data_IF_324654883500
#
_entry.id   IF_324654883500
#
_cell.length_a   1.000
_cell.length_b   1.000
_cell.length_c   1.000
_cell.angle_alpha   90.00
_cell.angle_beta   90.00
_cell.angle_gamma   90.00
#
_symmetry.space_group_name_H-M   'P 1'
#
loop_
_entity.id
_entity.type
_entity.pdbx_description
1 polymer ?
#
# COMPACT_ATOMS: atom_id res chain seq x y z
N UNK A 1 0.99 -15.38 -3.53
CA UNK A 1 2.28 -14.26 -2.87
C UNK A 1 1.61 -13.39 -1.92
N UNK A 2 0.45 -13.44 -1.21
CA UNK A 2 0.33 -12.61 -0.18
C UNK A 2 0.39 -13.54 1.25
N UNK A 3 0.60 -14.52 1.40
CA UNK A 3 0.74 -15.12 2.41
C UNK A 3 2.05 -14.90 3.50
N UNK A 4 3.16 -14.62 2.58
CA UNK A 4 4.25 -14.39 3.07
C UNK A 4 5.03 -13.18 4.00
N UNK A 5 4.18 -11.90 4.12
CA UNK A 5 3.98 -10.68 5.36
C UNK A 5 3.68 -11.38 6.74
N UNK A 6 2.75 -11.54 7.08
CA UNK A 6 1.88 -11.88 8.09
C UNK A 6 3.07 -13.65 8.47
N UNK A 7 3.12 -14.37 7.48
CA UNK A 7 4.02 -15.53 7.96
C UNK A 7 5.39 -15.41 8.07
N UNK A 8 6.14 -14.67 7.56
CA UNK A 8 7.59 -13.84 7.99
C UNK A 8 7.97 -13.25 9.29
N UNK A 9 7.02 -12.43 9.51
CA UNK A 9 6.71 -11.45 10.53
C UNK A 9 6.42 -12.88 12.40
N UNK A 10 5.54 -13.68 11.98
CA UNK A 10 4.85 -14.66 12.79
C UNK A 10 5.96 -15.88 13.10
N UNK A 11 7.10 -15.75 11.82
CA UNK A 11 7.73 -17.24 11.80
C UNK A 11 9.00 -16.45 12.27
N UNK A 12 9.49 -15.25 12.20
CA UNK A 12 11.03 -14.59 12.39
C UNK A 12 10.54 -14.34 14.80
N UNK A 13 9.27 -14.49 15.26
CA UNK A 13 9.14 -14.53 16.15
C UNK A 13 9.41 -15.55 17.14
N UNK A 14 9.23 -16.56 16.47
CA UNK A 14 9.21 -18.28 16.65
C UNK A 14 10.86 -18.61 16.43
N UNK A 15 11.58 -18.10 15.33
CA UNK A 15 13.22 -18.51 15.20
C UNK A 15 14.37 -17.74 16.07
N UNK A 16 13.74 -16.37 16.45
CA UNK A 16 14.44 -15.72 16.97
C UNK A 16 14.26 -15.39 18.43
N UNK A 17 15.62 -15.08 19.29
CA UNK A 17 15.37 -14.99 20.89
C UNK A 17 14.28 -13.55 20.57
N UNK A 18 13.54 -13.37 22.21
CA UNK A 18 12.27 -11.97 22.14
C UNK A 18 13.72 -11.01 21.46
N UNK A 19 14.73 -10.84 22.38
CA UNK A 19 15.67 -9.67 22.04
C UNK A 19 16.34 -9.37 20.82
N UNK A 20 15.84 -10.30 20.08
CA UNK A 20 16.44 -10.12 18.48
C UNK A 20 15.48 -9.85 17.02
N UNK A 21 14.03 -10.14 17.80
CA UNK A 21 13.09 -9.76 16.72
C UNK A 21 13.30 -8.61 16.42
N UNK A 22 13.36 -6.97 16.68
CA UNK A 22 13.42 -6.11 16.50
C UNK A 22 14.42 -5.91 15.23
N UNK A 23 15.48 -6.39 15.27
CA UNK A 23 16.39 -6.47 14.36
C UNK A 23 16.18 -7.01 13.09
N UNK A 24 15.71 -8.64 13.55
CA UNK A 24 15.49 -9.41 12.41
C UNK A 24 14.06 -8.64 11.44
N UNK A 25 12.93 -8.04 12.28
CA UNK A 25 12.18 -6.60 11.13
C UNK A 25 13.03 -5.90 10.92
N UNK A 26 13.63 -5.39 11.39
CA UNK A 26 14.14 -4.06 10.39
C UNK A 26 15.11 -4.18 9.27
N UNK A 27 15.71 -5.84 9.42
CA UNK A 27 16.54 -6.26 8.43
C UNK A 27 15.28 -6.95 7.08
N UNK A 28 14.52 -7.02 7.41
CA UNK A 28 13.41 -7.63 6.27
C UNK A 28 12.83 -6.59 6.03
N UNK A 29 12.47 -5.76 6.60
CA UNK A 29 11.57 -4.22 6.43
C UNK A 29 12.61 -3.48 5.18
N UNK A 30 14.31 -3.39 5.53
CA UNK A 30 14.71 -2.54 4.92
C UNK A 30 14.96 -3.48 3.55
N UNK A 31 15.20 -5.26 3.53
CA UNK A 31 15.69 -5.62 2.39
C UNK A 31 14.76 -5.19 1.16
N UNK A 32 13.04 -5.11 2.10
CA UNK A 32 12.17 -4.74 1.03
C UNK A 32 12.46 -3.03 0.19
N UNK A 33 12.61 -2.25 1.68
CA UNK A 33 12.98 -0.92 1.08
C UNK A 33 13.82 -0.93 0.12
N UNK A 34 15.23 -1.25 -0.01
CA UNK A 34 16.12 -1.70 -0.57
C UNK A 34 15.81 -1.88 -2.20
N UNK A 35 14.82 -3.08 -2.01
CA UNK A 35 14.24 -3.80 -3.13
C UNK A 35 13.36 -2.66 -4.22
N UNK A 36 12.60 -1.86 -3.57
CA UNK A 36 12.03 -0.74 -4.37
C UNK A 36 12.60 -0.05 -4.51
N UNK A 37 13.16 0.75 -4.13
CA UNK A 37 14.60 1.62 -4.60
C UNK A 37 15.39 1.27 -5.76
N UNK A 38 15.74 0.15 -5.26
CA UNK A 38 16.55 -0.66 -7.00
C UNK A 38 15.84 -0.64 -8.05
N UNK A 39 14.50 -1.37 -7.76
CA UNK A 39 13.57 -1.62 -8.86
C UNK A 39 12.79 -0.82 -9.58
N UNK A 40 12.90 -0.05 -9.36
CA UNK A 40 12.24 1.86 -9.84
C UNK A 40 13.47 2.70 -10.68
N UNK A 41 14.44 2.38 -10.36
CA UNK A 41 15.69 3.04 -11.54
C UNK A 41 16.06 2.04 -12.58
N UNK A 42 16.11 0.46 -12.25
CA UNK A 42 16.15 -0.73 -12.92
C UNK A 42 15.61 -0.94 -14.12
N UNK A 43 13.63 0.11 -13.74
CA UNK A 43 12.76 -0.77 -14.38
C UNK A 43 12.93 0.35 -15.98
N UNK A 44 13.15 1.54 -15.73
CA UNK A 44 13.24 3.06 -15.99
C UNK A 44 14.81 3.15 -17.01
N UNK A 45 15.84 2.76 -16.53
CA UNK A 45 17.22 2.89 -17.09
C UNK A 45 17.47 1.73 -18.38
N UNK A 46 16.54 0.37 -18.39
CA UNK A 46 16.45 -1.12 -19.11
C UNK A 46 15.66 -0.63 -20.09
N UNK A 47 14.51 -0.24 -19.97
CA UNK A 47 13.06 -0.01 -20.68
C UNK A 47 13.52 0.54 -22.19
N UNK A 48 14.31 0.90 -22.13
CA UNK A 48 14.98 2.16 -23.50
C UNK A 48 16.20 1.26 -24.33
N UNK A 49 16.78 -0.04 -23.87
CA UNK A 49 18.26 -0.33 -24.04
C UNK A 49 17.88 -1.41 -24.65
N UNK A 50 17.34 -2.31 -23.49
CA UNK A 50 17.41 -4.14 -23.57
C UNK A 50 15.94 -4.90 -23.43
N UNK A 51 14.99 -3.77 -23.60
CA UNK A 51 13.60 -4.13 -24.04
C UNK A 51 12.61 -4.90 -22.41
N UNK A 52 11.47 -4.40 -21.98
CA UNK A 52 10.93 -4.54 -21.37
C UNK A 52 11.08 -6.25 -20.65
N UNK A 53 10.73 -7.13 -21.73
CA UNK A 53 10.64 -8.71 -21.46
C UNK A 53 12.19 -8.85 -20.83
N UNK A 54 12.78 -8.55 -21.28
CA UNK A 54 14.16 -8.74 -20.06
C UNK A 54 14.50 -8.30 -18.70
N UNK A 55 13.13 -7.05 -18.54
CA UNK A 55 13.12 -6.82 -17.25
C UNK A 55 11.91 -7.50 -16.27
N UNK A 56 11.24 -8.25 -16.59
CA UNK A 56 10.18 -8.95 -16.48
C UNK A 56 10.76 -10.15 -15.91
N UNK A 57 11.86 -10.95 -17.31
CA UNK A 57 12.33 -12.08 -16.97
C UNK A 57 13.61 -11.84 -15.87
N UNK A 58 14.30 -10.68 -15.68
CA UNK A 58 14.89 -10.98 -14.29
C UNK A 58 14.78 -10.55 -13.40
N UNK A 59 13.26 -9.90 -13.40
CA UNK A 59 12.68 -9.79 -11.71
C UNK A 59 12.12 -11.62 -11.34
N UNK A 60 11.33 -12.09 -12.77
CA UNK A 60 10.91 -13.31 -12.51
C UNK A 60 12.13 -14.33 -11.78
N UNK A 61 13.44 -14.33 -12.58
CA UNK A 61 14.99 -15.09 -12.22
C UNK A 61 15.17 -15.06 -10.75
N UNK A 62 14.91 -13.87 -10.24
CA UNK A 62 15.04 -13.22 -8.66
C UNK A 62 14.14 -13.49 -8.09
N UNK A 63 12.80 -13.83 -8.13
CA UNK A 63 11.85 -13.98 -7.39
C UNK A 63 12.17 -15.34 -7.18
N UNK A 64 12.41 -16.70 -8.02
CA UNK A 64 12.63 -17.96 -8.23
C UNK A 64 14.03 -18.10 -7.16
N UNK A 65 15.31 -17.58 -7.21
CA UNK A 65 16.02 -17.17 -6.38
C UNK A 65 15.65 -17.08 -5.28
N UNK A 66 14.97 -16.23 -4.47
CA UNK A 66 14.64 -15.81 -3.74
C UNK A 66 13.48 -16.93 -3.28
N UNK A 67 12.81 -17.08 -3.56
CA UNK A 67 11.97 -19.18 -3.45
C UNK A 67 12.99 -20.12 -2.82
N UNK A 68 13.98 -20.16 -3.51
CA UNK A 68 14.76 -21.14 -3.46
C UNK A 68 16.10 -20.80 -2.48
N UNK A 69 15.88 -19.26 -2.14
CA UNK A 69 16.67 -19.40 -0.50
C UNK A 69 15.76 -19.71 0.60
N UNK A 70 14.61 -19.37 0.69
CA UNK A 70 13.76 -19.10 1.64
C UNK A 70 13.31 -20.51 1.74
N UNK A 71 13.47 -21.36 0.99
CA UNK A 71 12.93 -22.41 1.12
C UNK A 71 14.32 -23.45 1.77
N UNK A 72 15.36 -23.44 1.47
CA UNK A 72 16.71 -23.95 1.65
C UNK A 72 16.81 -23.07 3.51
N UNK A 73 16.75 -22.09 3.31
CA UNK A 73 16.98 -20.99 4.79
C UNK A 73 16.21 -21.35 6.14
N UNK A 74 14.83 -21.80 5.54
CA UNK A 74 13.91 -21.63 6.81
C UNK A 74 13.43 -22.97 7.37
N UNK A 75 13.63 -23.50 8.62
CA UNK A 75 13.44 -24.79 9.16
C UNK A 75 11.83 -24.89 9.18
N UNK A 76 11.65 -26.32 8.71
CA UNK A 76 10.46 -27.07 8.76
C UNK A 76 9.96 -26.85 10.13
N UNK A 77 9.12 -25.75 10.34
CA UNK A 77 8.14 -25.47 11.97
C UNK A 77 7.25 -26.11 11.53
N UNK A 78 6.52 -27.39 12.58
CA UNK A 78 5.62 -27.80 12.99
C UNK A 78 4.61 -26.68 12.61
N UNK A 79 3.45 -27.12 11.64
CA UNK A 79 2.28 -26.50 11.98
C UNK A 79 1.22 -26.40 12.84
N UNK A 80 0.85 -25.29 13.31
CA UNK A 80 -0.03 -25.29 14.34
C UNK A 80 -1.24 -25.53 13.83
N UNK A 81 -1.92 -26.81 14.16
CA UNK A 81 -3.35 -27.47 14.32
C UNK A 81 -3.90 -26.30 14.58
N UNK A 82 -4.70 -25.12 13.81
CA UNK A 82 -5.39 -24.02 13.81
C UNK A 82 -6.91 -24.76 13.55
N UNK A 83 -7.45 -24.93 15.02
CA UNK A 83 -8.78 -25.54 14.86
C UNK A 83 -9.16 -24.65 13.95
N UNK A 84 -9.62 -24.71 12.77
CA UNK A 84 -10.51 -24.61 11.78
C UNK A 84 -12.27 -23.68 12.37
N UNK A 85 -11.26 -22.51 12.60
CA UNK A 85 -12.13 -21.75 13.15
C UNK A 85 -12.29 -20.18 11.95
N UNK A 86 -13.95 -20.64 11.44
CA UNK A 86 -14.48 -19.81 9.98
C UNK A 86 -13.45 -18.57 10.10
N UNK A 87 -12.32 -18.49 9.10
CA UNK A 87 -12.44 -16.85 9.40
C UNK A 87 -13.30 -15.57 9.03
N UNK A 88 -14.20 -16.12 7.96
CA UNK A 88 -15.55 -15.40 8.15
C UNK A 88 -16.06 -14.84 9.44
N UNK A 89 -15.80 -15.90 9.99
CA UNK A 89 -16.30 -15.35 11.25
C UNK A 89 -15.91 -14.26 11.75
N UNK A 90 -14.76 -13.46 11.40
CA UNK A 90 -13.99 -12.91 11.94
C UNK A 90 -14.91 -11.23 11.24
N UNK A 91 -14.95 -11.53 10.33
CA UNK A 91 -15.84 -10.29 9.67
C UNK A 91 -17.53 -10.20 10.34
N UNK A 92 -17.99 -10.97 10.89
CA UNK A 92 -19.46 -10.57 11.86
C UNK A 92 -19.46 -9.93 13.13
N UNK A 93 -18.17 -9.90 13.77
CA UNK A 93 -18.17 -8.95 14.73
C UNK A 93 -18.19 -7.30 14.24
N UNK A 94 -18.32 -6.89 14.95
CA UNK A 94 -19.53 -5.08 14.56
C UNK A 94 -17.83 -4.43 14.34
N UNK A 95 -18.63 -3.47 13.17
CA UNK A 95 -16.77 -2.93 12.66
C UNK A 95 -16.21 -3.41 11.86
N UNK A 96 -15.59 -4.63 11.87
CA UNK A 96 -14.77 -5.44 11.01
C UNK A 96 -14.90 -5.61 9.74
N UNK A 97 -15.89 -5.54 9.42
CA UNK A 97 -16.82 -5.79 7.89
C UNK A 97 -16.31 -4.24 7.23
N UNK A 98 -17.10 -3.27 8.12
CA UNK A 98 -16.92 -1.46 7.90
C UNK A 98 -15.18 -1.29 7.55
N UNK A 99 -14.27 -2.58 8.64
CA UNK A 99 -13.05 -1.68 8.54
C UNK A 99 -12.29 -2.81 6.91
N UNK A 100 -12.66 -3.74 7.27
CA UNK A 100 -12.13 -4.63 5.66
C UNK A 100 -12.83 -3.79 4.07
N UNK A 101 -13.87 -3.88 4.35
CA UNK A 101 -14.34 -2.54 3.28
C UNK A 101 -13.58 -1.32 2.93
N UNK A 102 -13.14 -0.18 3.78
CA UNK A 102 -12.49 0.67 3.94
C UNK A 102 -10.88 0.22 3.55
N UNK A 103 -10.60 -0.59 4.08
CA UNK A 103 -9.32 -0.88 3.79
C UNK A 103 -9.28 -1.69 2.03
N UNK A 104 -10.19 -2.42 1.83
CA UNK A 104 -10.38 -1.98 0.17
C UNK A 104 -10.58 -1.42 -0.65
N UNK A 105 -11.61 -0.26 -0.54
CA UNK A 105 -11.85 1.12 -1.02
C UNK A 105 -10.35 2.20 -1.22
N UNK A 106 -9.94 2.20 -0.12
CA UNK A 106 -8.46 2.90 0.73
C UNK A 106 -7.28 2.81 -0.69
N UNK A 107 -7.35 1.28 -0.90
CA UNK A 107 -6.23 0.38 -1.52
C UNK A 107 -6.61 0.50 -2.76
N UNK A 108 -7.66 0.39 -3.76
CA UNK A 108 -8.19 0.20 -4.47
C UNK A 108 -8.28 1.73 -5.30
N UNK A 109 -8.37 2.49 -4.34
CA UNK A 109 -8.40 4.05 -4.94
C UNK A 109 -6.87 4.32 -5.51
N UNK A 110 -6.33 4.44 -4.20
CA UNK A 110 -4.92 4.37 -4.34
C UNK A 110 -4.06 3.76 -6.02
N UNK A 111 -4.32 2.25 -6.36
CA UNK A 111 -4.28 1.52 -6.82
C UNK A 111 -4.96 2.00 -8.33
N UNK A 112 -6.28 2.66 -8.21
CA UNK A 112 -6.84 3.07 -9.65
C UNK A 112 -5.95 4.32 -10.64
N UNK A 113 -5.36 5.05 -9.95
CA UNK A 113 -4.58 5.90 -9.94
C UNK A 113 -3.20 6.14 -10.50
N UNK A 114 -2.72 5.22 -9.11
CA UNK A 114 -1.06 5.60 -9.17
C UNK A 114 -0.50 4.49 -10.29
N UNK A 115 -1.12 3.21 -10.39
CA UNK A 115 -1.35 2.40 -11.83
C UNK A 115 -0.59 3.38 -12.73
N UNK A 116 -1.82 4.38 -13.05
CA UNK A 116 -1.85 5.28 -14.24
C UNK A 116 -1.08 6.63 -14.01
N UNK A 117 -0.18 6.70 -13.03
CA UNK A 117 0.30 8.23 -13.01
C UNK A 117 0.90 9.12 -13.93
N UNK A 118 1.72 7.85 -14.79
CA UNK A 118 2.61 8.20 -15.98
C UNK A 118 1.42 9.17 -16.74
N UNK A 119 0.48 8.77 -17.60
CA UNK A 119 -0.18 9.31 -18.30
C UNK A 119 -0.82 10.51 -18.13
N UNK A 120 -1.23 10.04 -16.83
CA UNK A 120 -1.73 11.78 -16.09
C UNK A 120 -0.79 12.72 -15.60
N UNK A 121 0.44 12.26 -15.42
CA UNK A 121 1.68 13.59 -15.19
C UNK A 121 2.13 13.89 -16.41
N UNK A 122 2.29 13.26 -17.25
CA UNK A 122 3.01 13.27 -18.68
C UNK A 122 1.88 14.06 -19.51
N UNK A 123 0.82 13.71 -19.62
CA UNK A 123 -0.31 14.44 -20.35
C UNK A 123 -0.45 15.57 -19.41
N UNK A 124 -0.98 15.99 -18.46
CA UNK A 124 -2.01 16.84 -17.47
C UNK A 124 -1.08 18.14 -17.31
N UNK A 125 0.11 17.58 -16.87
CA UNK A 125 1.28 18.66 -16.39
C UNK A 125 2.16 18.85 -17.77
N UNK A 126 2.38 18.06 -18.32
CA UNK A 126 3.67 18.02 -19.55
C UNK A 126 4.35 18.11 -18.84
N UNK A 127 4.88 17.15 -18.09
CA UNK A 127 6.20 16.37 -17.84
C UNK A 127 6.92 15.59 -18.81
N UNK A 128 8.32 15.94 -18.70
CA UNK A 128 9.54 14.87 -19.01
C UNK A 128 9.57 13.76 -18.61
N UNK A 129 10.46 12.58 -19.43
CA UNK A 129 10.22 11.33 -18.59
C UNK A 129 11.54 11.41 -17.15
N UNK A 130 12.40 12.52 -17.35
CA UNK A 130 13.17 12.78 -16.49
C UNK A 130 12.58 13.48 -15.35
N UNK A 131 11.46 14.84 -15.50
CA UNK A 131 10.36 15.73 -14.85
C UNK A 131 9.73 14.46 -13.93
N UNK A 132 8.79 14.01 -14.46
CA UNK A 132 8.11 12.47 -14.03
C UNK A 132 9.35 12.12 -12.83
N UNK A 133 10.29 11.26 -13.91
CA UNK A 133 11.28 10.78 -12.51
C UNK A 133 11.52 11.24 -10.78
N UNK A 134 11.80 12.95 -10.94
CA UNK A 134 11.50 13.38 -9.73
C UNK A 134 10.91 13.49 -8.98
N UNK A 135 9.44 13.98 -9.88
CA UNK A 135 8.32 13.54 -8.99
C UNK A 135 7.99 12.33 -8.63
N UNK A 136 8.17 11.00 -8.55
CA UNK A 136 8.14 10.21 -8.32
C UNK A 136 9.27 9.59 -6.65
N UNK A 137 10.30 10.38 -7.04
CA UNK A 137 11.48 10.14 -6.19
C UNK A 137 10.76 11.18 -5.31
N UNK A 138 10.40 12.59 -5.26
CA UNK A 138 10.00 12.96 -4.49
C UNK A 138 8.65 12.73 -3.40
N UNK A 139 7.67 11.86 -4.37
CA UNK A 139 6.59 11.33 -3.80
C UNK A 139 7.00 9.98 -2.82
N UNK A 140 8.13 9.27 -3.13
CA UNK A 140 8.74 8.19 -2.35
C UNK A 140 9.59 8.76 -1.40
N UNK A 141 10.21 9.70 -1.11
CA UNK A 141 10.79 10.90 0.40
C UNK A 141 9.81 11.44 0.64
N UNK A 142 8.66 11.85 -0.08
CA UNK A 142 7.55 12.08 1.26
C UNK A 142 6.70 10.68 1.98
N UNK A 143 6.56 9.65 1.22
CA UNK A 143 6.39 8.27 1.67
C UNK A 143 6.66 7.65 3.16
N UNK A 144 8.35 7.82 2.71
CA UNK A 144 9.62 7.73 3.90
C UNK A 144 9.23 8.71 4.98
N UNK A 145 9.47 9.36 4.64
CA UNK A 145 9.16 10.81 5.95
C UNK A 145 7.78 10.83 6.50
N UNK A 146 6.87 10.28 6.08
CA UNK A 146 5.43 10.03 6.34
C UNK A 146 5.11 8.71 7.20
N UNK A 147 5.48 7.65 6.85
CA UNK A 147 6.26 6.28 8.00
C UNK A 147 6.74 6.51 8.71
N UNK A 148 7.79 7.51 8.70
CA UNK A 148 8.77 7.93 9.54
C UNK A 148 8.23 8.58 11.19
N UNK A 149 7.04 9.33 10.73
CA UNK A 149 6.22 10.45 11.68
C UNK A 149 5.23 8.84 12.12
N UNK A 150 4.79 8.37 11.37
CA UNK A 150 3.37 7.88 11.73
C UNK A 150 3.21 7.70 12.97
N UNK A 151 4.16 6.91 13.77
CA UNK A 151 3.82 6.17 15.03
C UNK A 151 3.45 7.70 16.38
N UNK A 152 4.24 8.94 15.83
CA UNK A 152 3.23 10.01 16.86
C UNK A 152 2.23 10.73 16.42
N UNK A 153 1.73 9.95 14.79
CA UNK A 153 0.63 10.95 14.42
C UNK A 153 -0.39 9.68 15.12
N UNK A 154 -0.02 8.29 14.92
CA UNK A 154 -0.89 7.35 15.60
C UNK A 154 -0.95 7.53 17.40
N UNK A 155 -0.63 8.12 17.71
CA UNK A 155 -0.34 8.38 19.30
C UNK A 155 -1.69 9.28 19.71
N UNK A 156 -1.65 10.07 18.64
CA UNK A 156 -2.88 11.29 19.04
C UNK A 156 -4.43 10.63 18.77
N UNK A 157 -4.68 9.66 17.31
CA UNK A 157 -5.44 9.01 17.39
C UNK A 157 -5.65 8.31 15.86
N UNK A 158 -5.64 7.34 16.10
CA UNK A 158 -5.88 6.25 15.20
C UNK A 158 -6.92 6.06 14.31
N UNK A 159 -8.49 6.56 14.86
CA UNK A 159 -9.42 6.73 14.09
C UNK A 159 -9.27 8.50 13.29
N UNK A 160 -8.83 9.08 13.54
CA UNK A 160 -8.54 10.45 13.18
C UNK A 160 -7.92 10.59 12.34
N UNK A 161 -6.65 9.82 11.93
CA UNK A 161 -5.64 9.63 10.85
C UNK A 161 -6.15 8.90 10.03
N UNK A 162 -7.05 7.57 10.07
CA UNK A 162 -7.55 6.63 9.07
C UNK A 162 -9.02 7.66 8.41
N UNK A 163 -9.34 8.59 9.16
CA UNK A 163 -10.42 9.17 8.07
C UNK A 163 -9.78 10.28 7.79
N UNK A 164 -9.08 11.29 8.12
CA UNK A 164 -8.06 12.28 7.44
C UNK A 164 -7.50 12.39 6.45
N UNK A 165 -6.25 10.68 6.29
CA UNK A 165 -5.21 10.64 5.57
C UNK A 165 -6.04 10.68 3.85
N UNK A 166 -7.44 9.19 3.95
CA UNK A 166 -8.28 9.18 2.74
C UNK A 166 -8.50 10.92 2.41
N UNK A 167 -9.02 11.30 3.09
CA UNK A 167 -9.78 12.55 2.95
C UNK A 167 -8.58 13.63 2.11
N UNK A 168 -7.31 13.61 2.99
CA UNK A 168 -6.54 14.39 2.20
C UNK A 168 -5.91 14.21 0.26
N UNK A 169 -5.98 12.36 0.41
CA UNK A 169 -5.97 11.91 -0.71
C UNK A 169 -7.21 12.65 -1.84
N UNK A 170 -8.21 12.31 -1.37
CA UNK A 170 -9.61 12.82 -1.89
C UNK A 170 -9.20 14.39 -2.43
N UNK A 171 -8.91 14.99 -1.53
CA UNK A 171 -9.18 16.66 -1.41
C UNK A 171 -7.41 16.43 -2.60
N UNK A 172 -6.47 16.28 -2.46
CA UNK A 172 -5.17 15.92 -3.51
C UNK A 172 -5.65 15.22 -5.13
N UNK A 173 -6.62 14.72 -5.27
CA UNK A 173 -7.34 14.36 -6.17
C UNK A 173 -7.92 15.39 -6.84
N UNK A 174 -8.85 16.05 -6.27
CA UNK A 174 -9.80 17.01 -6.39
C UNK A 174 -8.73 18.44 -6.97
N UNK A 175 -7.77 19.21 -6.35
CA UNK A 175 -6.65 19.88 -6.74
C UNK A 175 -5.83 19.41 -7.63
N UNK A 176 -5.83 18.19 -7.78
CA UNK A 176 -5.31 17.79 -9.44
C UNK A 176 -5.79 18.19 -10.51
N UNK A 177 -7.24 17.50 -10.04
CA UNK A 177 -8.05 17.56 -11.21
C UNK A 177 -8.50 19.00 -12.04
N UNK A 178 -8.09 19.90 -10.75
CA UNK A 178 -8.77 21.41 -11.09
C UNK A 178 -7.01 22.08 -11.87
N UNK A 179 -6.37 21.92 -11.08
CA UNK A 179 -5.09 22.71 -11.22
C UNK A 179 -3.66 21.68 -11.71
N UNK A 180 -4.00 20.58 -12.03
CA UNK A 180 -2.87 19.34 -12.52
C UNK A 180 -2.38 20.04 -13.81
N UNK A 181 -2.38 21.28 -14.63
CA UNK A 181 -1.86 21.51 -15.61
C UNK A 181 -0.66 22.37 -14.93
N UNK A 182 -0.37 22.75 -13.98
CA UNK A 182 0.79 23.42 -13.49
C UNK A 182 1.55 22.64 -12.41
N UNK A 183 2.65 22.37 -13.04
CA UNK A 183 3.25 21.48 -12.47
C UNK A 183 3.88 21.86 -11.20
N UNK A 184 4.36 22.71 -10.61
CA UNK A 184 4.39 23.55 -9.53
C UNK A 184 3.05 22.29 -8.37
N UNK A 185 2.12 22.75 -9.15
CA UNK A 185 0.93 22.16 -8.01
C UNK A 185 1.01 20.65 -8.50
N UNK A 186 0.78 19.98 -9.76
CA UNK A 186 1.40 18.81 -9.33
C UNK A 186 2.22 18.11 -8.99
N UNK A 187 3.46 18.59 -8.95
CA UNK A 187 4.48 18.16 -7.86
C UNK A 187 4.40 18.53 -6.34
N UNK A 188 3.91 19.42 -6.16
CA UNK A 188 3.28 19.65 -4.76
C UNK A 188 2.05 18.93 -4.59
N UNK A 189 1.45 18.26 -4.96
CA UNK A 189 0.40 17.08 -5.00
C UNK A 189 1.29 15.81 -4.52
N UNK A 190 2.23 15.43 -5.41
CA UNK A 190 2.65 13.78 -5.60
C UNK A 190 3.46 13.77 -3.89
N UNK A 191 4.24 15.18 -3.54
CA UNK A 191 4.62 15.00 -2.47
C UNK A 191 3.65 14.87 -1.09
N UNK A 192 2.09 15.72 -0.71
CA UNK A 192 0.94 15.74 0.18
C UNK A 192 0.43 14.08 0.10
N UNK A 193 0.71 13.53 -1.83
CA UNK A 193 0.04 12.03 -1.70
C UNK A 193 0.76 10.98 -0.82
N UNK A 194 2.21 11.35 -1.52
CA UNK A 194 3.44 10.41 -0.26
C UNK A 194 3.04 10.74 1.03
N UNK A 195 3.15 11.47 1.51
CA UNK A 195 3.18 12.21 2.96
C UNK A 195 1.69 10.78 3.66
N UNK A 196 0.30 11.14 2.86
CA UNK A 196 -0.97 10.73 3.26
C UNK A 196 -0.62 9.42 3.08
N UNK A 197 -0.57 9.15 2.03
CA UNK A 197 -0.97 7.50 1.80
C UNK A 197 0.05 6.51 2.58
N UNK A 198 0.94 6.99 2.87
CA UNK A 198 2.75 6.54 4.30
C UNK A 198 1.62 5.96 5.44
N UNK A 199 0.62 6.71 5.52
CA UNK A 199 0.01 6.95 7.20
C UNK A 199 -0.75 5.61 6.81
N UNK A 200 -1.48 5.38 5.58
CA UNK A 200 -2.34 4.50 5.54
C UNK A 200 -2.13 2.61 5.92
N UNK A 201 -1.34 1.69 5.13
CA UNK A 201 -0.88 0.79 5.83
C UNK A 201 -0.14 0.61 7.46
N UNK A 202 0.54 1.69 8.09
CA UNK A 202 0.44 1.89 9.05
C UNK A 202 -0.39 1.96 10.57
N UNK A 203 -1.42 2.64 9.59
CA UNK A 203 -2.90 3.01 10.68
C UNK A 203 -3.93 2.14 10.26
N UNK A 204 -3.95 1.01 9.52
CA UNK A 204 -4.98 -0.38 9.28
C UNK A 204 -4.21 -1.23 9.95
N UNK A 205 -2.63 -1.57 10.17
CA UNK A 205 -2.12 -2.53 11.09
C UNK A 205 -2.42 -2.13 12.40
N UNK A 206 -1.96 -1.17 12.89
CA UNK A 206 -2.37 -0.55 14.19
C UNK A 206 -3.86 -0.75 14.59
N UNK A 207 -4.76 -0.43 13.70
CA UNK A 207 -6.28 -0.72 13.79
C UNK A 207 -6.34 -2.09 13.81
N UNK A 208 -6.03 -3.26 13.61
CA UNK A 208 -5.58 -3.95 13.58
C UNK A 208 -5.41 -4.75 15.00
N UNK A 209 -3.82 -4.46 15.23
CA UNK A 209 -3.63 -4.88 16.51
C UNK A 209 -4.37 -4.53 17.75
N UNK A 210 -5.01 -3.39 17.51
CA UNK A 210 -5.55 -2.52 19.03
C UNK A 210 -7.04 -3.30 18.92
N UNK A 211 -7.57 -3.55 18.08
CA UNK A 211 -9.44 -3.61 17.65
C UNK A 211 -9.45 -5.81 17.68
N UNK A 212 -8.50 -6.29 17.58
CA UNK A 212 -8.51 -7.51 16.80
C UNK A 212 -7.68 -8.14 17.86
N UNK A 213 -6.78 -7.75 18.87
CA UNK A 213 -5.47 -8.21 19.89
C UNK A 213 -5.50 -9.68 19.74
N UNK A 214 -6.96 -10.37 20.25
CA UNK A 214 -6.71 -11.78 20.40
C UNK A 214 -6.82 -12.53 18.72
N UNK A 215 -7.42 -12.15 18.04
CA UNK A 215 -6.82 -12.70 16.55
C UNK A 215 -6.13 -11.84 15.57
N UNK A 216 -5.26 -11.13 15.73
CA UNK A 216 -4.65 -9.91 15.38
C UNK A 216 -3.66 -10.63 13.99
N UNK A 217 -3.40 -12.43 14.29
CA UNK A 217 -2.88 -13.06 12.99
C UNK A 217 -4.04 -13.40 11.96
N UNK A 218 -4.52 -13.55 12.09
CA UNK A 218 -5.82 -13.97 11.32
C UNK A 218 -6.37 -12.85 10.96
N UNK A 219 -6.45 -11.65 11.41
CA UNK A 219 -7.01 -10.18 10.84
C UNK A 219 -6.12 -9.63 9.73
N UNK A 220 -5.06 -10.11 10.35
CA UNK A 220 -3.86 -9.56 9.59
C UNK A 220 -3.77 -10.26 8.34
N UNK A 221 -4.02 -11.92 8.28
CA UNK A 221 -4.08 -12.13 6.92
C UNK A 221 -4.92 -12.18 6.05
N UNK A 222 -6.12 -11.48 6.94
CA UNK A 222 -7.51 -11.27 5.96
C UNK A 222 -7.25 -10.07 5.04
N UNK A 223 -6.44 -8.64 6.31
CA UNK A 223 -5.80 -8.12 5.95
C UNK A 223 -5.30 -7.69 4.18
N UNK A 224 -3.93 -8.76 4.27
CA UNK A 224 -3.51 -8.53 2.81
C UNK A 224 -3.88 -8.77 2.00
N UNK A 225 -4.97 -10.07 1.78
CA UNK A 225 -5.62 -10.82 1.12
C UNK A 225 -6.53 -9.53 0.62
N UNK A 226 -7.45 -9.03 1.38
CA UNK A 226 -7.83 -7.56 0.97
C UNK A 226 -7.57 -6.78 0.48
N UNK A 227 -6.13 -6.24 0.39
CA UNK A 227 -5.31 -5.28 0.06
C UNK A 227 -4.74 -5.74 -1.76
N UNK A 228 -4.33 -7.17 -1.56
CA UNK A 228 -4.48 -7.53 -2.65
C UNK A 228 -5.31 -7.83 -4.20
N UNK A 229 -6.06 -8.05 -3.58
CA UNK A 229 -7.61 -7.96 -3.75
C UNK A 229 -7.65 -6.31 -4.49
N UNK A 230 -7.92 -5.78 -3.94
CA UNK A 230 -8.05 -4.27 -3.86
C UNK A 230 -7.12 -3.49 -4.71
N UNK A 231 -5.88 -3.88 -4.86
CA UNK A 231 -5.21 -3.66 -5.44
C UNK A 231 -5.08 -4.01 -6.84
N UNK A 232 -5.33 -5.26 -7.37
CA UNK A 232 -5.82 -6.13 -8.79
C UNK A 232 -7.38 -5.09 -9.14
N UNK A 233 -8.46 -5.00 -8.40
CA UNK A 233 -9.68 -4.52 -9.12
C UNK A 233 -9.54 -2.72 -9.18
N UNK A 234 -8.74 -2.17 -8.02
CA UNK A 234 -8.05 -0.57 -8.81
C UNK A 234 -7.70 -0.49 -9.67
N UNK A 235 -6.50 -1.40 -10.16
CA UNK A 235 -5.73 -1.43 -11.19
C UNK A 235 -6.57 -1.61 -12.50
N UNK A 236 -7.34 -2.47 -12.49
CA UNK A 236 -8.32 -3.14 -13.54
C UNK A 236 -9.05 -2.17 -13.73
N UNK A 237 -10.11 -2.06 -12.96
CA UNK A 237 -11.48 -0.61 -13.09
C UNK A 237 -10.86 0.91 -13.40
N UNK A 238 -9.59 1.40 -12.82
CA UNK A 238 -8.91 2.54 -13.19
C UNK A 238 -8.43 2.94 -14.50
N UNK A 239 -7.63 1.04 -15.31
CA UNK A 239 -7.29 0.77 -16.51
C UNK A 239 -8.97 1.42 -17.39
N UNK A 240 -9.57 0.45 -16.92
CA UNK A 240 -11.18 0.40 -18.06
C UNK A 240 -11.62 2.08 -17.79
N UNK A 241 -11.41 2.72 -16.72
CA UNK A 241 -12.14 3.85 -16.83
C UNK A 241 -11.33 4.79 -17.82
N UNK A 242 -9.89 4.64 -17.95
CA UNK A 242 -8.62 5.48 -18.47
C UNK A 242 -9.03 5.34 -20.09
N UNK A 243 -9.38 4.27 -20.58
CA UNK A 243 -9.94 3.83 -21.81
C UNK A 243 -11.22 4.71 -22.29
N UNK A 244 -12.29 3.89 -21.43
CA UNK A 244 -13.79 4.45 -22.14
C UNK A 244 -13.95 5.91 -21.55
N UNK A 245 -13.80 6.54 -20.52
CA UNK A 245 -13.77 7.71 -20.19
C UNK A 245 -12.75 8.82 -20.03
N UNK A 246 -10.96 8.78 -20.61
CA UNK A 246 -10.31 9.62 -20.84
C UNK A 246 -9.56 9.74 -19.28
N UNK A 247 -8.37 10.80 -19.61
CA UNK A 247 -6.98 10.90 -18.87
C UNK A 247 -7.64 11.06 -17.25
N UNK A 248 -8.50 11.39 -17.01
CA UNK A 248 -8.78 11.78 -15.72
C UNK A 248 -9.80 11.15 -14.93
N UNK A 249 -10.40 10.19 -15.68
CA UNK A 249 -11.34 9.02 -15.08
C UNK A 249 -10.48 8.32 -14.06
N UNK A 250 -9.35 7.53 -14.01
CA UNK A 250 -8.92 6.51 -12.70
C UNK A 250 -8.40 7.76 -11.77
N UNK A 251 -8.42 9.07 -11.91
CA UNK A 251 -7.76 9.97 -10.58
C UNK A 251 -9.62 10.62 -10.15
N UNK A 252 -10.03 10.43 -10.75
CA UNK A 252 -11.79 10.60 -10.47
C UNK A 252 -12.68 9.71 -9.54
N UNK A 253 -11.83 7.94 -10.08
CA UNK A 253 -12.32 6.90 -9.04
C UNK A 253 -11.79 7.41 -7.82
N UNK A 254 -10.05 7.21 -8.05
CA UNK A 254 -9.23 6.97 -6.83
C UNK A 254 -9.72 8.21 -6.13
N UNK A 255 -10.18 9.08 -6.36
CA UNK A 255 -10.81 10.90 -5.05
C UNK A 255 -12.42 10.49 -4.52
N UNK A 256 -13.10 9.76 -5.10
CA UNK A 256 -14.38 8.99 -4.80
C UNK A 256 -14.39 8.18 -4.12
N UNK A 257 -13.41 7.21 -4.39
CA UNK A 257 -13.04 5.82 -3.56
C UNK A 257 -12.44 6.56 -1.87
N UNK A 258 -11.53 7.57 -2.10
CA UNK A 258 -10.90 7.88 -0.72
C UNK A 258 -11.53 8.62 -0.30
N UNK A 259 -12.98 9.56 -0.58
CA UNK A 259 -13.82 10.04 0.09
C UNK A 259 -14.75 9.08 0.95
N UNK A 260 -14.91 8.14 -0.13
CA UNK A 260 -16.40 7.27 0.89
C UNK A 260 -15.24 6.48 1.81
N UNK A 261 -14.22 6.05 1.57
CA UNK A 261 -13.31 5.47 2.65
C UNK A 261 -13.50 6.63 3.85
N UNK A 262 -13.27 8.15 3.71
CA UNK A 262 -13.10 9.09 4.55
C UNK A 262 -14.00 9.33 5.59
N UNK A 263 -15.24 9.09 4.85
CA UNK A 263 -16.96 8.77 5.69
C UNK A 263 -16.91 7.88 6.29
N UNK A 264 -16.82 6.52 5.62
CA UNK A 264 -17.12 5.15 6.29
C UNK A 264 -16.32 5.28 7.44
N UNK A 265 -14.96 5.25 7.49
CA UNK A 265 -14.23 5.53 8.57
C UNK A 265 -14.15 6.24 9.41
N UNK A 266 -15.29 7.44 9.56
CA UNK A 266 -15.91 8.35 10.35
C UNK A 266 -17.40 7.98 11.22
N UNK A 267 -18.25 7.55 10.04
CA UNK A 267 -19.28 6.71 10.33
C UNK A 267 -19.45 5.53 11.39
N UNK A 268 -18.65 4.49 10.87
CA UNK A 268 -18.63 2.76 11.43
C UNK A 268 -17.28 2.27 11.97
N UNK A 269 -16.04 3.02 11.65
CA UNK A 269 -15.01 2.50 12.16
C UNK A 269 -14.93 2.59 13.61
N UNK A 270 -15.02 1.31 14.32
CA UNK A 270 -14.84 1.70 15.98
C UNK A 270 -12.92 1.50 16.42
N UNK A 271 -12.18 2.34 16.71
CA UNK A 271 -11.05 1.73 17.51
C UNK A 271 -11.15 1.80 18.91
N UNK A 272 -10.80 0.49 19.12
CA UNK A 272 -10.92 -0.37 20.53
C UNK A 272 -9.31 1.23 21.35
N UNK A 273 -10.01 1.64 22.36
CA UNK A 273 -8.93 2.47 23.25
C UNK A 273 -7.35 1.67 23.76
#
# INVERSE_FOLDING_TARGET
>A
GGGGWGESASRSMRVVRVRKVPKALAVILGAVSIGLVIAAPRGSFRGGSIGWRNGVNGAALMGVACIIWVWMALPSLPGQTEQHQNMFGLLKRPGVAAGMLAIFMVFAGQFSFFTYIRPVYTTLAGFSVDGLTLVLLSFGIASFVGTSFSSVVMKRSVKMTLALAPLTLAISALVLILWGSDKVVAAGIAIVWGLGFALIPVGWSTWITRTLADQAEKAGSIQVAVIQLANTCGAAIGGFALDHYGLLSPLMLSGGLMLLTALLVAAKVKVRA
#
